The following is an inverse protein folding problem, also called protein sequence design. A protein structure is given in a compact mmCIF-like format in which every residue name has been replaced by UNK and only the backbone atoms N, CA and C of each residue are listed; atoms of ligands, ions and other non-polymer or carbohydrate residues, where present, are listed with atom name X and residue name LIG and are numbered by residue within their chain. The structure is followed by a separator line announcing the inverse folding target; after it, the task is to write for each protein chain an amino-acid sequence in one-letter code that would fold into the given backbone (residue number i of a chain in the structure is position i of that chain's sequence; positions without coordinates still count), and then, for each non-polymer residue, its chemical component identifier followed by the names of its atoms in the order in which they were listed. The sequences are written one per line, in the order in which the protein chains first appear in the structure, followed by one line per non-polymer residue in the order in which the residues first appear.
data_IF_599587085357
#
_entry.id   IF_599587085357
#
_cell.length_a   1.000
_cell.length_b   1.000
_cell.length_c   1.000
_cell.angle_alpha   90.00
_cell.angle_beta   90.00
_cell.angle_gamma   90.00
#
_symmetry.space_group_name_H-M   'P 1'
#
loop_
_entity.id
_entity.type
_entity.pdbx_description
1 polymer ?
#
# COMPACT_ATOMS: atom_id res chain seq x y z
N UNK A 1 67.06 1.52 -76.51
CA UNK A 1 65.79 2.10 -76.91
C UNK A 1 64.76 1.98 -75.89
N UNK A 2 64.53 3.52 -74.91
CA UNK A 2 63.80 3.62 -73.89
C UNK A 2 62.15 3.74 -74.84
N UNK A 3 60.96 3.44 -73.45
CA UNK A 3 60.84 4.38 -72.56
C UNK A 3 60.02 4.05 -71.32
N UNK A 4 59.57 4.39 -70.12
CA UNK A 4 58.95 4.93 -68.92
C UNK A 4 58.03 4.60 -68.76
N UNK A 5 57.49 3.61 -68.14
CA UNK A 5 56.39 3.48 -67.28
C UNK A 5 56.17 3.69 -65.49
N UNK A 6 55.50 5.17 -65.36
CA UNK A 6 55.38 5.82 -64.26
C UNK A 6 54.43 4.84 -63.26
N UNK A 7 54.67 4.56 -62.39
CA UNK A 7 53.62 3.44 -61.38
C UNK A 7 52.90 4.68 -60.92
N UNK A 8 51.73 4.58 -60.50
CA UNK A 8 50.34 5.77 -59.77
C UNK A 8 50.23 4.73 -58.84
N UNK A 9 51.40 4.90 -57.48
CA UNK A 9 50.37 4.30 -56.29
C UNK A 9 49.08 4.72 -55.63
N UNK A 10 48.80 4.46 -55.27
CA UNK A 10 47.02 4.84 -55.22
C UNK A 10 46.92 4.12 -53.73
N UNK A 11 47.11 5.66 -52.50
CA UNK A 11 46.89 4.86 -51.35
C UNK A 11 45.65 5.00 -50.60
N UNK A 12 45.19 3.76 -50.62
CA UNK A 12 43.31 3.71 -49.80
C UNK A 12 43.28 4.22 -48.67
N UNK A 13 43.58 4.90 -48.24
CA UNK A 13 43.51 5.78 -46.82
C UNK A 13 41.87 4.84 -46.24
N UNK A 14 41.74 3.93 -45.73
CA UNK A 14 40.56 3.65 -45.04
C UNK A 14 40.37 4.13 -43.54
N UNK A 15 39.67 4.63 -43.62
CA UNK A 15 38.83 5.54 -42.34
C UNK A 15 37.92 4.77 -41.64
N UNK A 16 38.65 3.99 -40.59
CA UNK A 16 37.31 2.99 -39.78
C UNK A 16 36.77 4.01 -38.95
N UNK A 17 35.81 4.36 -39.44
CA UNK A 17 34.75 4.71 -38.67
C UNK A 17 34.18 4.35 -37.14
N UNK A 18 34.69 4.29 -36.11
CA UNK A 18 34.06 3.73 -34.63
C UNK A 18 33.37 4.81 -34.34
N UNK A 19 32.14 3.91 -35.11
CA UNK A 19 30.78 4.31 -34.43
C UNK A 19 30.49 3.78 -32.75
N UNK A 20 30.88 4.65 -31.90
CA UNK A 20 30.26 4.60 -30.58
C UNK A 20 29.13 4.61 -30.89
N UNK A 21 28.47 3.32 -30.42
CA UNK A 21 26.90 3.22 -30.23
C UNK A 21 27.19 3.41 -28.46
N UNK A 22 27.04 4.57 -28.58
CA UNK A 22 26.08 4.95 -26.98
C UNK A 22 25.09 4.56 -27.00
N UNK A 23 25.12 3.52 -26.67
CA UNK A 23 23.93 2.82 -25.80
C UNK A 23 23.11 3.72 -24.72
N UNK A 24 22.30 4.77 -25.30
CA UNK A 24 21.27 5.38 -24.46
C UNK A 24 20.42 4.31 -23.41
N UNK A 25 21.19 4.20 -22.63
CA UNK A 25 20.47 3.44 -21.33
C UNK A 25 19.30 4.07 -21.20
N UNK A 26 18.12 3.63 -21.51
CA UNK A 26 17.28 3.71 -21.28
C UNK A 26 16.69 3.86 -20.21
N UNK A 27 16.47 4.85 -19.62
CA UNK A 27 16.33 5.38 -17.93
C UNK A 27 14.71 4.36 -17.42
N UNK A 28 14.97 3.46 -16.79
CA UNK A 28 13.94 2.88 -16.39
C UNK A 28 12.57 3.43 -16.14
N UNK A 29 11.56 2.97 -16.84
CA UNK A 29 10.52 4.00 -16.18
C UNK A 29 9.85 4.28 -15.38
N UNK A 30 9.49 5.19 -14.64
CA UNK A 30 8.88 4.79 -13.06
C UNK A 30 7.81 4.96 -13.64
N UNK A 31 6.91 3.73 -12.87
CA UNK A 31 5.59 3.23 -12.83
C UNK A 31 5.04 3.52 -11.84
N UNK A 32 3.75 4.12 -11.24
CA UNK A 32 3.11 4.23 -10.36
C UNK A 32 1.88 3.50 -10.34
N UNK A 33 2.04 2.50 -9.14
CA UNK A 33 0.46 1.27 -9.01
C UNK A 33 -0.52 2.59 -8.80
N UNK A 34 -1.51 1.55 -9.46
CA UNK A 34 -2.95 2.11 -8.80
C UNK A 34 -3.60 2.69 -7.93
N UNK A 35 -3.82 4.24 -7.62
CA UNK A 35 -3.62 5.05 -6.10
C UNK A 35 -2.98 5.36 -5.56
N UNK A 36 -1.39 5.04 -5.34
CA UNK A 36 -0.41 5.57 -5.25
C UNK A 36 0.29 6.85 -5.28
N UNK A 37 0.86 7.42 -4.60
CA UNK A 37 1.95 8.64 -4.91
C UNK A 37 3.36 8.55 -5.41
N UNK A 38 3.40 7.03 -4.65
CA UNK A 38 4.91 6.58 -4.75
C UNK A 38 4.97 5.59 -5.68
N UNK A 39 6.22 5.99 -7.01
CA UNK A 39 6.67 5.08 -7.88
C UNK A 39 7.71 4.77 -7.82
N UNK A 40 8.12 3.91 -8.70
CA UNK A 40 9.30 3.43 -8.90
C UNK A 40 9.51 2.91 -10.89
N UNK A 41 10.78 2.47 -10.62
CA UNK A 41 11.22 1.64 -12.08
C UNK A 41 10.86 0.30 -11.50
N UNK A 42 10.51 -0.50 -12.12
CA UNK A 42 10.17 -2.12 -11.52
C UNK A 42 11.05 -2.82 -11.74
N UNK A 43 11.34 -3.91 -11.04
CA UNK A 43 12.30 -5.16 -11.82
C UNK A 43 11.62 -5.07 -12.80
N UNK A 44 11.89 -6.30 -13.85
CA UNK A 44 11.64 -6.17 -15.70
C UNK A 44 11.15 -7.70 -14.69
N UNK A 45 9.50 -8.02 -15.35
CA UNK A 45 8.98 -9.07 -15.28
C UNK A 45 7.68 -9.19 -13.99
N UNK A 46 8.05 -7.43 -13.17
CA UNK A 46 7.52 -7.39 -11.97
C UNK A 46 5.96 -5.98 -12.47
N UNK A 47 4.94 -6.69 -11.97
CA UNK A 47 3.59 -5.91 -12.59
C UNK A 47 2.94 -5.19 -10.92
N UNK A 48 2.27 -4.63 -11.06
CA UNK A 48 1.81 -3.76 -9.98
C UNK A 48 0.72 -4.81 -9.47
N UNK A 49 0.43 -5.06 -8.19
CA UNK A 49 0.03 -5.80 -6.94
C UNK A 49 -1.35 -5.53 -6.94
N UNK A 50 -2.37 -6.70 -7.07
CA UNK A 50 -3.79 -6.65 -7.21
C UNK A 50 -3.98 -6.85 -5.15
N UNK A 51 -2.81 -7.29 -4.82
CA UNK A 51 -3.15 -7.64 -3.48
C UNK A 51 -2.48 -6.34 -2.59
N UNK A 52 -2.00 -5.64 -2.58
CA UNK A 52 -1.51 -4.45 -1.72
C UNK A 52 -0.79 -3.46 -2.71
N UNK A 53 -0.49 -2.10 -2.12
CA UNK A 53 0.10 -0.72 -3.77
C UNK A 53 1.24 -1.31 -3.60
N UNK A 54 1.91 -1.46 -4.56
CA UNK A 54 3.36 -2.15 -5.19
C UNK A 54 3.41 -2.77 -6.26
N UNK A 55 4.61 -3.67 -6.26
CA UNK A 55 4.60 -4.25 -7.46
C UNK A 55 5.58 -5.74 -6.79
N UNK A 56 4.57 -6.92 -7.82
CA UNK A 56 5.15 -8.06 -7.00
C UNK A 56 5.43 -9.13 -8.71
N UNK A 57 6.67 -10.02 -8.91
CA UNK A 57 6.62 -11.09 -9.39
C UNK A 57 5.55 -11.34 -9.84
N UNK A 58 5.47 -11.94 -10.92
CA UNK A 58 3.90 -13.06 -10.79
C UNK A 58 4.54 -14.27 -10.35
N UNK A 59 4.74 -14.42 -9.75
CA UNK A 59 5.69 -16.09 -8.94
C UNK A 59 5.98 -15.48 -7.87
N UNK A 60 6.74 -16.48 -7.04
CA UNK A 60 7.59 -16.76 -5.93
C UNK A 60 8.48 -15.62 -6.58
N UNK A 61 8.84 -14.75 -5.85
CA UNK A 61 9.81 -13.50 -6.21
C UNK A 61 10.21 -12.54 -5.10
N UNK A 62 10.41 -10.84 -5.83
CA UNK A 62 10.37 -9.54 -5.60
C UNK A 62 9.24 -9.40 -5.36
N UNK A 63 9.29 -8.53 -4.50
CA UNK A 63 7.50 -7.88 -3.97
C UNK A 63 8.32 -6.65 -3.16
N UNK A 64 7.54 -5.56 -4.03
CA UNK A 64 7.80 -4.08 -3.24
C UNK A 64 6.80 -3.61 -2.70
N UNK A 65 6.26 -3.38 -1.18
CA UNK A 65 5.29 -2.56 -0.87
C UNK A 65 5.56 -1.23 -0.48
N UNK A 66 4.93 -0.63 -1.18
CA UNK A 66 4.16 0.85 -0.76
C UNK A 66 3.70 1.88 0.50
N UNK A 67 3.78 2.08 1.45
CA UNK A 67 3.09 2.74 2.21
C UNK A 67 3.71 4.62 2.57
N UNK A 68 2.65 4.97 2.09
CA UNK A 68 2.35 6.81 2.51
C UNK A 68 2.15 7.12 4.04
N UNK A 69 2.91 7.47 3.92
CA UNK A 69 2.59 8.53 5.41
C UNK A 69 2.90 9.67 5.94
N UNK A 70 2.44 10.30 6.77
CA UNK A 70 2.44 11.67 7.46
C UNK A 70 4.19 12.33 7.30
N UNK A 71 4.44 13.13 6.29
CA UNK A 71 5.54 14.23 6.77
C UNK A 71 6.20 13.65 8.12
N UNK A 72 5.69 13.81 9.08
CA UNK A 72 6.61 13.94 9.98
C UNK A 72 6.79 12.36 10.61
N UNK A 73 6.90 11.25 10.15
CA UNK A 73 7.01 9.94 10.06
C UNK A 73 8.98 9.89 10.01
N UNK A 74 9.06 10.70 9.33
CA UNK A 74 10.34 10.34 8.71
C UNK A 74 11.44 10.17 9.58
N UNK A 75 11.39 11.06 10.34
CA UNK A 75 12.13 10.68 11.11
C UNK A 75 12.57 10.07 12.31
N UNK A 76 10.97 9.61 12.96
CA UNK A 76 10.96 8.44 13.60
C UNK A 76 11.38 7.07 13.07
N UNK A 77 10.79 6.80 11.62
CA UNK A 77 10.90 5.59 10.80
C UNK A 77 12.43 5.77 10.49
N UNK A 78 13.28 6.72 9.48
CA UNK A 78 14.54 6.62 9.86
C UNK A 78 15.28 6.35 10.96
N UNK A 79 15.28 7.08 11.61
CA UNK A 79 16.30 6.84 13.11
C UNK A 79 15.55 5.12 13.76
N UNK A 80 14.69 4.57 13.26
CA UNK A 80 14.16 3.48 14.10
C UNK A 80 14.84 2.19 13.12
N UNK A 81 14.94 2.90 12.24
CA UNK A 81 16.17 1.67 11.11
C UNK A 81 17.75 0.76 11.64
N UNK A 82 17.61 0.75 12.93
CA UNK A 82 18.76 0.59 13.65
C UNK A 82 19.06 -1.37 13.86
N UNK A 83 20.14 -1.72 13.84
CA UNK A 83 20.38 -3.24 14.03
C UNK A 83 19.00 -3.44 15.47
N UNK A 84 19.50 -2.85 16.75
CA UNK A 84 18.71 -3.18 17.63
C UNK A 84 17.09 -3.42 17.55
N UNK A 85 16.69 -2.35 17.17
CA UNK A 85 15.18 -2.33 16.59
C UNK A 85 14.93 -3.33 15.38
N UNK A 86 15.43 -3.59 14.57
CA UNK A 86 15.26 -4.46 13.38
C UNK A 86 15.19 -6.37 13.96
N UNK A 87 16.17 -5.85 15.07
CA UNK A 87 16.53 -7.66 15.43
C UNK A 87 15.33 -8.26 16.15
N UNK A 88 14.28 -7.04 17.21
CA UNK A 88 13.47 -6.96 17.73
C UNK A 88 12.01 -7.32 16.58
N UNK A 89 11.72 -7.25 15.08
CA UNK A 89 11.38 -7.84 14.62
C UNK A 89 11.67 -9.07 13.80
N UNK A 90 12.70 -10.07 13.97
CA UNK A 90 13.62 -11.01 13.38
C UNK A 90 14.03 -10.51 12.26
N UNK A 91 14.57 -9.26 12.41
CA UNK A 91 15.44 -9.32 11.54
C UNK A 91 17.15 -8.50 11.25
N UNK A 92 18.03 -9.31 11.12
CA UNK A 92 18.89 -9.61 10.89
C UNK A 92 19.71 -7.69 10.17
N UNK A 93 20.43 -6.88 10.28
CA UNK A 93 20.58 -5.72 9.55
C UNK A 93 21.79 -6.08 8.88
N UNK A 94 22.06 -6.06 7.84
CA UNK A 94 22.84 -6.16 7.19
C UNK A 94 23.93 -5.07 6.27
N UNK A 95 23.20 -4.15 5.76
CA UNK A 95 23.38 -2.42 5.73
C UNK A 95 22.30 -1.18 6.12
N UNK A 96 22.79 -0.72 6.50
CA UNK A 96 21.69 0.53 6.54
C UNK A 96 23.33 2.10 5.42
N UNK A 97 22.57 3.00 5.10
CA UNK A 97 23.43 3.98 4.42
C UNK A 97 21.98 5.07 4.42
N UNK A 98 22.60 6.36 4.46
CA UNK A 98 21.72 7.27 4.24
C UNK A 98 22.24 7.72 2.24
N UNK A 99 21.30 8.31 1.96
CA UNK A 99 21.44 8.65 0.45
C UNK A 99 20.58 9.86 0.21
N UNK A 100 20.44 10.32 -1.08
CA UNK A 100 19.65 11.54 -1.94
C UNK A 100 19.47 10.91 -3.23
N UNK A 101 17.69 10.84 -3.01
CA UNK A 101 16.95 11.10 -4.72
C UNK A 101 16.84 12.15 -4.63
N UNK A 102 17.27 12.47 -5.60
CA UNK A 102 17.14 13.94 -6.17
C UNK A 102 17.79 15.21 -4.89
N UNK A 103 16.23 15.69 -4.26
CA UNK A 103 17.07 16.93 -3.29
C UNK A 103 15.99 16.42 -2.07
N UNK A 104 15.96 14.87 -1.89
CA UNK A 104 15.14 14.09 -0.72
C UNK A 104 16.15 13.70 -0.18
N UNK A 105 16.19 13.54 1.03
CA UNK A 105 16.61 12.74 2.13
C UNK A 105 16.40 11.63 2.01
N UNK A 106 16.88 10.55 2.19
CA UNK A 106 16.57 9.06 2.34
C UNK A 106 17.46 8.01 3.10
N UNK A 107 16.94 6.89 3.70
CA UNK A 107 17.52 5.79 4.61
C UNK A 107 17.50 4.53 3.30
N UNK A 108 18.49 3.85 3.14
CA UNK A 108 17.93 2.59 2.72
C UNK A 108 18.77 1.82 3.85
N UNK A 109 17.97 0.71 4.12
CA UNK A 109 18.27 -0.70 5.32
C UNK A 109 17.95 -2.23 4.61
N UNK A 110 19.33 -2.68 4.45
CA UNK A 110 18.44 -3.64 4.21
C UNK A 110 19.06 -5.17 4.93
N UNK A 111 18.42 -6.08 4.76
CA UNK A 111 18.84 -7.47 5.99
C UNK A 111 18.07 -8.39 5.64
N UNK A 112 18.25 -9.75 6.28
CA UNK A 112 17.35 -10.94 6.63
C UNK A 112 16.82 -11.06 7.71
N UNK A 113 15.64 -11.95 7.15
CA UNK A 113 14.71 -12.07 8.31
C UNK A 113 14.36 -13.84 8.01
N UNK A 114 15.06 -14.17 9.10
CA UNK A 114 14.71 -15.67 9.40
C UNK A 114 13.28 -16.50 9.81
N UNK A 115 12.28 -17.04 9.01
CA UNK A 115 10.97 -17.80 9.33
C UNK A 115 10.90 -18.63 9.49
N UNK A 116 10.93 -19.90 10.43
CA UNK A 116 11.22 -21.36 10.41
C UNK A 116 13.04 -21.04 9.81
N UNK A 117 13.17 -22.21 9.09
CA UNK A 117 13.85 -22.47 7.66
C UNK A 117 14.34 -21.59 6.49
N UNK A 118 13.01 -20.71 6.38
CA UNK A 118 13.24 -19.48 5.26
C UNK A 118 13.66 -18.45 5.39
N UNK A 119 14.68 -17.70 4.66
CA UNK A 119 15.59 -16.67 4.95
C UNK A 119 15.11 -15.80 3.93
N UNK A 120 14.47 -14.72 4.48
CA UNK A 120 13.62 -13.51 3.45
C UNK A 120 14.76 -12.75 3.33
N UNK A 121 15.34 -12.22 2.27
CA UNK A 121 16.25 -10.65 1.94
C UNK A 121 14.96 -9.36 1.90
N UNK A 122 14.96 -8.57 2.87
CA UNK A 122 14.12 -7.46 3.27
C UNK A 122 15.63 -6.21 2.96
N UNK A 123 14.16 -4.75 2.58
CA UNK A 123 15.02 -3.35 1.88
C UNK A 123 13.73 -2.65 2.47
N UNK A 124 14.55 -1.76 3.26
CA UNK A 124 13.14 -0.89 3.72
C UNK A 124 13.85 0.50 3.10
N UNK A 125 13.28 1.31 1.91
CA UNK A 125 13.89 2.72 1.62
C UNK A 125 12.96 3.41 2.48
N UNK A 126 13.07 4.68 3.02
CA UNK A 126 12.35 5.93 3.56
C UNK A 126 12.95 6.91 3.14
N UNK A 127 11.83 7.81 2.66
CA UNK A 127 12.13 9.01 1.94
C UNK A 127 11.34 10.29 2.16
N UNK A 128 12.14 11.04 2.61
CA UNK A 128 11.71 12.52 3.35
C UNK A 128 10.76 13.37 1.94
N UNK A 129 9.67 13.60 2.15
CA UNK A 129 9.04 14.26 1.10
C UNK A 129 7.83 15.46 2.11
N UNK A 130 8.42 16.57 1.67
CA UNK A 130 7.30 17.95 2.04
C UNK A 130 5.82 17.44 2.52
N UNK A 131 5.40 16.57 1.48
CA UNK A 131 4.06 15.81 1.59
C UNK A 131 3.62 14.46 2.23
N UNK A 132 4.88 14.13 1.98
CA UNK A 132 4.60 12.83 2.57
C UNK A 132 5.89 12.02 3.28
N UNK A 133 5.59 11.44 4.04
CA UNK A 133 6.73 10.04 3.91
C UNK A 133 6.83 8.75 3.01
N UNK A 134 7.50 8.57 2.23
CA UNK A 134 7.46 7.44 1.59
C UNK A 134 7.96 5.93 2.44
N UNK A 135 7.41 5.07 2.53
CA UNK A 135 8.37 3.73 2.87
C UNK A 135 8.34 2.90 1.65
N UNK A 136 9.51 2.58 1.46
CA UNK A 136 9.18 0.93 0.75
C UNK A 136 9.43 0.04 1.43
N UNK A 137 9.32 -1.08 1.53
CA UNK A 137 9.36 -2.09 1.83
C UNK A 137 9.88 -3.41 0.69
N UNK A 138 11.03 -3.92 0.97
CA UNK A 138 11.20 -4.76 -0.39
C UNK A 138 11.27 -6.16 0.44
N UNK A 139 10.97 -6.80 -0.36
CA UNK A 139 10.95 -8.36 0.28
C UNK A 139 11.82 -9.29 -1.22
N UNK A 140 12.41 -10.42 -1.03
CA UNK A 140 12.96 -11.55 -2.02
C UNK A 140 12.88 -12.49 -0.95
N UNK A 141 11.62 -13.66 -1.60
CA UNK A 141 11.56 -15.05 -1.35
C UNK A 141 13.20 -15.69 -1.80
N UNK A 142 13.40 -16.79 -0.90
CA UNK A 142 14.71 -17.65 -1.70
C UNK A 142 14.88 -18.19 -2.69
N UNK A 143 13.89 -18.39 -3.80
CA UNK A 143 13.72 -18.57 -5.06
C UNK A 143 14.28 -17.64 -6.03
N UNK A 144 14.05 -16.34 -5.32
CA UNK A 144 14.53 -15.02 -5.96
C UNK A 144 15.87 -14.91 -5.95
N UNK A 145 16.59 -15.67 -5.50
CA UNK A 145 18.06 -15.36 -5.56
C UNK A 145 18.93 -14.95 -6.90
N UNK A 146 18.13 -15.34 -7.48
CA UNK A 146 18.96 -14.98 -9.08
C UNK A 146 18.29 -13.32 -9.37
N UNK A 147 17.62 -12.56 -8.36
CA UNK A 147 17.66 -11.23 -8.45
C UNK A 147 18.61 -10.39 -7.84
N UNK A 148 20.09 -9.91 -8.49
CA UNK A 148 21.08 -9.53 -7.74
C UNK A 148 20.38 -8.11 -6.57
N UNK A 149 20.91 -8.09 -5.59
CA UNK A 149 20.84 -7.06 -4.36
C UNK A 149 21.34 -5.65 -4.97
N UNK A 150 21.59 -5.71 -6.00
CA UNK A 150 22.44 -4.77 -6.95
C UNK A 150 21.20 -3.89 -7.42
N UNK A 151 20.73 -5.12 -8.07
CA UNK A 151 19.24 -4.92 -9.18
C UNK A 151 18.17 -4.09 -8.40
N UNK A 152 18.11 -4.68 -6.78
CA UNK A 152 16.97 -4.49 -6.38
C UNK A 152 17.26 -2.76 -5.71
N UNK A 153 18.39 -2.49 -4.97
CA UNK A 153 18.27 -1.40 -4.89
C UNK A 153 18.29 -0.36 -6.00
N UNK A 154 18.77 -0.70 -7.15
CA UNK A 154 19.31 0.41 -8.10
C UNK A 154 17.43 0.40 -8.54
N UNK A 155 16.94 -0.06 -8.55
CA UNK A 155 15.06 -0.33 -8.83
C UNK A 155 14.66 0.60 -7.48
N UNK A 156 14.82 0.66 -5.80
CA UNK A 156 14.28 1.53 -4.65
C UNK A 156 14.82 2.64 -5.47
N UNK A 157 16.05 2.96 -5.63
CA UNK A 157 16.44 4.51 -5.65
C UNK A 157 16.10 4.64 -6.91
N UNK A 158 15.30 4.74 -7.67
CA UNK A 158 14.61 5.31 -9.02
C UNK A 158 13.34 6.08 -8.07
N UNK A 159 12.70 6.03 -6.87
CA UNK A 159 11.68 6.24 -6.30
C UNK A 159 11.39 7.72 -6.30
N UNK A 160 10.01 7.75 -7.08
CA UNK A 160 9.65 9.27 -7.36
C UNK A 160 8.52 9.34 -6.56
N UNK A 161 7.68 10.96 -6.28
CA UNK A 161 6.95 10.50 -5.42
C UNK A 161 5.86 12.06 -6.22
N UNK A 162 4.90 11.44 -6.80
CA UNK A 162 3.89 12.67 -7.85
C UNK A 162 3.17 13.00 -6.56
N UNK A 163 2.10 14.52 -7.52
CA UNK A 163 0.98 15.23 -6.46
C UNK A 163 0.02 14.12 -5.63
N UNK A 164 -0.52 14.93 -4.85
CA UNK A 164 -1.91 14.12 -4.19
C UNK A 164 -2.91 13.75 -5.51
N UNK A 165 -3.73 12.42 -5.73
CA UNK A 165 -4.55 12.66 -6.70
C UNK A 165 -5.90 13.12 -6.24
N UNK A 166 -6.73 13.21 -7.21
CA UNK A 166 -8.06 13.83 -7.10
C UNK A 166 -8.59 12.13 -6.27
N UNK A 167 -9.58 12.58 -5.85
CA UNK A 167 -10.10 11.66 -4.55
C UNK A 167 -10.78 10.51 -5.41
N UNK A 168 -11.39 11.31 -6.68
CA UNK A 168 -12.03 10.09 -7.51
C UNK A 168 -11.01 9.24 -8.44
N UNK A 169 -10.26 9.87 -8.80
CA UNK A 169 -9.02 8.85 -8.99
C UNK A 169 -8.52 7.99 -7.96
N UNK A 170 -8.36 8.46 -7.05
CA UNK A 170 -8.15 7.06 -5.52
C UNK A 170 -9.42 5.92 -5.27
N UNK A 171 -10.32 6.66 -5.69
CA UNK A 171 -11.96 5.87 -5.50
C UNK A 171 -11.93 4.88 -6.54
N UNK A 172 -11.52 5.33 -7.95
CA UNK A 172 -11.26 4.15 -9.02
C UNK A 172 -10.19 3.39 -9.02
N UNK A 173 -9.56 3.75 -8.44
CA UNK A 173 -8.06 2.23 -8.26
C UNK A 173 -8.59 1.96 -6.88
N UNK A 174 -9.75 1.72 -6.09
CA UNK A 174 -10.00 0.62 -5.61
C UNK A 174 -10.24 -0.59 -5.74
N UNK A 175 -10.07 -1.53 -5.00
CA UNK A 175 -10.37 -2.97 -5.77
C UNK A 175 -11.77 -3.57 -5.18
N UNK A 176 -12.99 -2.24 -4.53
CA UNK A 176 -14.02 -2.41 -4.79
C UNK A 176 -14.64 -1.03 -5.53
N UNK A 177 -16.02 -0.82 -5.37
CA UNK A 177 -16.81 -0.04 -6.00
C UNK A 177 -18.30 0.19 -5.17
N UNK A 178 -18.24 1.56 -4.91
CA UNK A 178 -19.96 2.09 -3.87
C UNK A 178 -20.75 2.54 -5.01
N UNK A 179 -21.30 1.70 -5.56
CA UNK A 179 -22.68 2.08 -5.89
C UNK A 179 -23.97 3.23 -5.34
N UNK A 180 -23.56 3.49 -4.10
CA UNK A 180 -24.44 3.95 -3.13
C UNK A 180 -23.35 4.43 -2.16
N UNK A 181 -23.66 5.96 -1.85
CA UNK A 181 -22.90 6.73 -1.13
C UNK A 181 -23.54 7.04 0.49
N UNK A 182 -25.12 7.01 0.02
CA UNK A 182 -26.09 7.53 1.37
C UNK A 182 -25.46 8.66 2.04
N UNK A 183 -25.16 9.83 1.25
CA UNK A 183 -24.35 11.23 1.36
C UNK A 183 -23.35 11.38 2.17
N UNK A 184 -22.64 10.08 1.79
CA UNK A 184 -20.85 10.21 2.51
C UNK A 184 -20.56 10.66 1.44
N UNK A 185 -19.30 11.25 1.55
CA UNK A 185 -18.59 11.65 0.43
C UNK A 185 -16.94 11.16 1.14
N UNK A 186 -16.26 10.76 0.07
CA UNK A 186 -14.86 10.15 0.19
C UNK A 186 -13.81 11.53 0.34
N UNK A 187 -12.68 10.32 1.32
CA UNK A 187 -11.88 11.82 2.02
C UNK A 187 -10.39 11.66 1.24
N UNK A 188 -10.30 10.37 1.64
CA UNK A 188 -8.92 9.43 0.94
C UNK A 188 -9.22 8.00 1.37
N UNK A 189 -8.66 7.51 -0.03
CA UNK A 189 -7.97 5.79 -0.01
C UNK A 189 -7.06 5.82 0.76
N UNK A 190 -6.82 4.47 1.43
CA UNK A 190 -5.74 3.98 2.39
C UNK A 190 -4.74 2.97 1.80
N UNK A 191 -3.91 3.11 1.51
CA UNK A 191 -3.21 1.47 1.53
C UNK A 191 -3.52 0.64 0.02
N UNK A 192 -3.87 1.41 -0.74
CA UNK A 192 -4.50 0.96 -1.67
C UNK A 192 -5.82 0.10 -2.08
N UNK A 193 -6.63 -0.28 -0.41
CA UNK A 193 -7.04 -1.37 -0.60
C UNK A 193 -8.31 -0.64 0.87
N UNK A 194 -8.68 0.52 1.51
CA UNK A 194 -9.31 1.40 1.97
C UNK A 194 -9.84 2.22 1.29
N UNK A 195 -11.00 2.69 2.08
CA UNK A 195 -11.71 4.38 1.57
C UNK A 195 -12.22 4.55 2.99
N UNK A 196 -11.78 5.87 3.61
CA UNK A 196 -12.20 6.97 4.10
C UNK A 196 -13.20 7.67 3.86
N UNK A 197 -14.51 7.54 4.38
CA UNK A 197 -15.67 9.11 4.19
C UNK A 197 -16.14 9.80 5.59
N UNK A 198 -16.77 10.28 5.13
CA UNK A 198 -17.68 11.05 6.28
C UNK A 198 -18.66 12.03 5.73
N UNK A 199 -20.08 12.26 6.35
CA UNK A 199 -20.97 13.16 6.31
C UNK A 199 -21.10 14.70 6.12
N UNK A 200 -19.81 14.67 7.12
CA UNK A 200 -19.59 16.00 7.41
C UNK A 200 -18.12 16.77 6.47
N UNK A 201 -17.92 18.29 6.91
CA UNK A 201 -17.29 19.00 6.13
C UNK A 201 -15.68 18.90 6.32
N UNK A 202 -15.69 18.34 7.07
CA UNK A 202 -14.09 18.16 7.86
C UNK A 202 -13.18 16.84 7.08
N UNK A 203 -12.33 17.47 6.41
CA UNK A 203 -11.78 15.79 6.18
C UNK A 203 -10.88 14.97 7.22
N UNK A 204 -9.95 16.00 8.25
CA UNK A 204 -9.80 15.30 9.56
C UNK A 204 -10.69 15.34 10.18
N UNK A 205 -11.41 14.20 11.16
CA UNK A 205 -12.57 13.54 11.88
C UNK A 205 -11.74 13.72 13.22
N UNK A 206 -11.74 14.34 14.39
CA UNK A 206 -11.30 14.13 15.18
C UNK A 206 -12.34 14.12 16.41
N UNK A 207 -12.30 12.59 17.22
CA UNK A 207 -13.39 12.49 18.23
C UNK A 207 -15.10 12.15 17.88
N UNK A 208 -14.89 11.41 17.00
CA UNK A 208 -16.54 11.38 15.91
C UNK A 208 -17.26 12.46 15.94
N UNK A 209 -16.39 13.90 15.78
CA UNK A 209 -17.25 15.23 15.78
C UNK A 209 -18.41 14.77 14.33
N UNK A 210 -18.29 14.29 13.66
CA UNK A 210 -18.94 14.06 12.35
C UNK A 210 -18.59 11.99 12.40
N UNK A 211 -19.87 11.88 11.62
CA UNK A 211 -20.30 10.38 11.17
C UNK A 211 -19.24 9.71 10.59
N UNK A 212 -18.17 9.22 10.09
CA UNK A 212 -17.39 8.36 10.19
C UNK A 212 -17.59 6.97 9.01
N UNK A 213 -17.29 6.59 7.78
CA UNK A 213 -17.28 5.52 7.32
C UNK A 213 -15.99 4.31 7.05
N UNK A 214 -15.57 3.71 7.04
CA UNK A 214 -14.42 3.14 6.10
C UNK A 214 -14.67 1.68 5.80
N UNK A 215 -14.55 1.54 4.55
CA UNK A 215 -14.68 0.63 3.63
C UNK A 215 -12.97 -0.01 3.63
N UNK A 216 -12.13 -1.19 3.91
CA UNK A 216 -11.61 -2.28 3.65
C UNK A 216 -11.58 -3.30 3.07
N UNK A 217 -10.87 -3.85 1.68
CA UNK A 217 -11.01 -5.20 1.65
C UNK A 217 -9.84 -5.87 2.03
N UNK A 218 -9.84 -6.72 2.59
CA UNK A 218 -8.60 -7.76 3.23
C UNK A 218 -7.87 -8.05 2.20
N UNK A 219 -6.88 -8.47 2.31
CA UNK A 219 -5.83 -8.65 1.48
C UNK A 219 -5.39 -10.51 1.96
N UNK A 220 -6.37 -10.65 3.41
CA UNK A 220 -5.73 -12.20 3.69
C UNK A 220 -7.04 -12.97 3.40
N UNK A 221 -7.18 -14.46 3.56
CA UNK A 221 -8.34 -14.99 3.11
C UNK A 221 -9.48 -14.87 4.30
N UNK A 222 -10.54 -15.15 3.37
CA UNK A 222 -11.87 -15.10 4.68
C UNK A 222 -11.19 -16.23 5.88
N UNK A 223 -11.89 -16.34 6.86
CA UNK A 223 -12.02 -16.94 7.96
C UNK A 223 -13.29 -18.10 7.20
N UNK A 224 -12.76 -19.73 7.93
CA UNK A 224 -13.73 -20.50 7.66
C UNK A 224 -15.20 -20.14 8.45
N UNK A 225 -16.39 -20.62 7.75
CA UNK A 225 -17.49 -20.70 8.02
C UNK A 225 -17.90 -20.18 9.76
N UNK A 226 -17.39 -21.55 10.08
CA UNK A 226 -17.50 -21.52 11.70
C UNK A 226 -17.08 -20.31 12.60
N UNK A 227 -16.05 -19.86 11.62
CA UNK A 227 -15.26 -18.72 12.85
C UNK A 227 -15.29 -17.41 12.66
N UNK A 228 -16.40 -17.39 11.60
CA UNK A 228 -16.86 -15.80 10.88
C UNK A 228 -17.06 -15.02 12.52
N UNK A 229 -18.45 -15.27 13.07
CA UNK A 229 -18.93 -14.01 14.20
C UNK A 229 -17.94 -14.54 15.28
N UNK A 230 -16.77 -15.21 15.53
CA UNK A 230 -15.65 -14.97 16.45
C UNK A 230 -14.78 -14.12 15.56
N UNK A 231 -14.18 -14.26 14.81
CA UNK A 231 -13.44 -13.66 13.61
C UNK A 231 -14.09 -12.18 13.79
N UNK A 232 -15.90 -12.02 13.50
CA UNK A 232 -16.26 -10.47 13.31
C UNK A 232 -16.06 -9.80 14.90
N UNK A 233 -16.52 -10.43 16.16
CA UNK A 233 -16.46 -9.89 17.21
C UNK A 233 -14.88 -9.70 17.79
N UNK A 234 -14.02 -10.14 17.15
CA UNK A 234 -12.48 -10.25 17.88
C UNK A 234 -12.29 -9.22 16.99
N UNK A 235 -12.41 -8.52 15.76
CA UNK A 235 -11.95 -7.80 14.92
C UNK A 235 -12.60 -6.19 15.54
N UNK A 236 -13.87 -6.25 16.14
CA UNK A 236 -14.24 -4.61 16.48
C UNK A 236 -14.11 -4.67 17.74
N UNK A 237 -13.78 -5.73 18.55
CA UNK A 237 -13.18 -5.32 20.30
C UNK A 237 -11.60 -5.11 20.25
N UNK A 238 -10.77 -5.82 19.39
CA UNK A 238 -9.41 -5.14 19.15
C UNK A 238 -9.36 -4.22 18.60
N UNK A 239 -10.30 -2.99 18.07
CA UNK A 239 -10.04 -2.03 16.84
C UNK A 239 -9.56 -0.79 18.21
N UNK A 240 -8.12 -0.22 18.04
CA UNK A 240 -7.61 0.46 18.70
C UNK A 240 -8.21 2.06 18.97
N UNK A 241 -9.03 2.27 18.20
CA UNK A 241 -10.19 3.59 18.13
C UNK A 241 -10.94 3.65 19.28
N UNK A 242 -11.32 2.68 20.01
CA UNK A 242 -12.49 2.05 20.82
C UNK A 242 -11.96 1.36 22.07
N UNK A 243 -12.52 1.85 23.20
CA UNK A 243 -12.54 1.56 24.42
C UNK A 243 -14.05 1.07 24.75
N UNK A 244 -14.04 -0.03 26.67
CA UNK A 244 -15.30 -0.25 26.83
C UNK A 244 -16.48 -1.15 25.75
N UNK A 245 -15.98 -1.67 24.89
CA UNK A 245 -16.85 -2.03 23.63
C UNK A 245 -18.13 -3.16 24.28
N UNK A 246 -19.07 -2.39 23.87
CA UNK A 246 -20.00 -3.42 24.42
C UNK A 246 -21.09 -4.11 23.23
N UNK A 247 -21.20 -5.08 22.88
CA UNK A 247 -21.92 -5.42 21.39
C UNK A 247 -23.55 -5.62 22.32
N UNK A 248 -24.59 -4.92 21.16
CA UNK A 248 -26.21 -4.69 21.06
C UNK A 248 -26.20 -5.68 20.33
N UNK A 249 -26.12 -5.85 19.27
CA UNK A 249 -26.54 -6.92 18.54
C UNK A 249 -25.50 -7.26 17.47
N UNK A 250 -25.20 -8.71 17.52
CA UNK A 250 -24.52 -9.82 16.40
C UNK A 250 -25.15 -10.44 15.61
N UNK A 251 -25.13 -10.56 14.32
CA UNK A 251 -25.92 -11.22 13.21
C UNK A 251 -25.20 -11.89 12.37
N UNK A 252 -25.62 -13.12 11.64
CA UNK A 252 -24.84 -13.58 10.20
C UNK A 252 -26.42 -13.74 9.63
N UNK A 253 -25.97 -13.49 8.23
CA UNK A 253 -27.10 -13.22 7.19
C UNK A 253 -26.03 -13.52 5.59
N UNK A 254 -27.40 -14.15 4.84
CA UNK A 254 -27.06 -13.94 3.28
C UNK A 254 -27.47 -13.02 3.01
N UNK A 255 -26.67 -12.56 1.63
CA UNK A 255 -27.52 -11.45 1.05
C UNK A 255 -26.71 -11.25 -0.11
N UNK A 256 -27.18 -11.29 -1.82
CA UNK A 256 -26.57 -11.30 -2.84
C UNK A 256 -25.78 -12.24 -3.33
N UNK A 257 -25.72 -13.43 -2.74
CA UNK A 257 -24.89 -15.05 -2.70
C UNK A 257 -23.71 -14.73 -1.86
N UNK A 258 -23.53 -14.11 -0.94
CA UNK A 258 -22.84 -13.90 -0.17
C UNK A 258 -22.99 -13.84 1.52
N UNK A 259 -22.45 -14.49 2.47
CA UNK A 259 -22.24 -14.54 3.70
C UNK A 259 -22.25 -13.23 4.29
N UNK A 260 -22.48 -12.61 5.57
CA UNK A 260 -22.29 -11.28 5.67
C UNK A 260 -22.53 -11.59 7.24
N UNK A 261 -21.93 -10.32 8.14
CA UNK A 261 -21.88 -10.48 9.37
C UNK A 261 -21.94 -8.82 10.36
N UNK A 262 -23.14 -8.87 10.84
CA UNK A 262 -23.52 -7.29 10.68
C UNK A 262 -23.40 -7.33 12.72
N UNK A 263 -22.11 -6.34 13.37
CA UNK A 263 -22.62 -5.96 14.79
C UNK A 263 -22.28 -4.64 14.86
N UNK A 264 -23.47 -4.13 15.92
CA UNK A 264 -23.75 -3.33 16.58
C UNK A 264 -23.17 -3.06 18.24
N UNK A 265 -23.00 -1.46 18.25
CA UNK A 265 -21.87 -1.83 19.30
C UNK A 265 -21.59 -0.16 20.25
N UNK A 266 -22.19 -0.04 21.22
CA UNK A 266 -21.69 0.43 21.92
C UNK A 266 -20.18 0.84 22.31
N UNK A 267 -19.74 1.90 22.47
CA UNK A 267 -18.05 2.16 22.74
C UNK A 267 -17.87 3.57 23.56
N UNK A 268 -16.51 3.67 24.00
CA UNK A 268 -16.54 5.36 24.43
C UNK A 268 -14.88 5.33 23.19
N UNK A 269 -15.28 6.51 22.51
CA UNK A 269 -14.10 6.47 21.44
C UNK A 269 -12.95 7.15 22.49
N UNK A 270 -11.98 6.77 21.91
CA UNK A 270 -10.48 7.27 22.79
C UNK A 270 -9.91 8.52 22.92
N UNK A 271 -9.60 9.18 21.40
CA UNK A 271 -9.70 10.89 21.06
C UNK A 271 -10.20 11.27 21.81
N UNK A 272 -11.61 11.19 22.11
CA UNK A 272 -12.70 12.30 22.76
C UNK A 272 -13.15 12.27 23.61
N UNK A 273 -13.16 10.69 24.39
CA UNK A 273 -13.96 10.14 25.57
C UNK A 273 -15.63 10.46 25.22
N UNK A 274 -15.76 11.09 24.09
CA UNK A 274 -16.67 10.50 23.73
C UNK A 274 -18.14 8.95 23.02
N UNK A 275 -18.99 9.07 23.98
CA UNK A 275 -19.93 7.71 23.73
C UNK A 275 -20.47 7.71 22.33
N UNK A 276 -20.10 6.29 21.46
CA UNK A 276 -20.14 6.37 20.35
C UNK A 276 -20.66 5.42 20.25
N UNK A 277 -21.65 5.15 18.59
CA UNK A 277 -22.51 4.07 18.24
C UNK A 277 -21.39 3.33 17.07
N UNK A 278 -21.01 2.29 17.04
CA UNK A 278 -20.08 1.76 16.30
C UNK A 278 -21.06 0.51 15.23
N UNK A 279 -21.25 0.72 14.24
CA UNK A 279 -21.71 -0.06 13.05
C UNK A 279 -20.59 -1.13 13.00
N UNK A 280 -20.52 -2.87 12.55
CA UNK A 280 -19.65 -3.12 11.27
C UNK A 280 -20.29 -3.84 11.18
N UNK A 281 -19.93 -4.28 9.92
CA UNK A 281 -20.52 -5.34 8.73
C UNK A 281 -19.05 -5.81 7.95
N UNK A 282 -19.17 -7.16 7.82
CA UNK A 282 -18.25 -7.75 7.22
C UNK A 282 -19.14 -8.81 5.88
N UNK A 283 -18.31 -8.40 4.44
CA UNK A 283 -18.91 -9.44 3.66
C UNK A 283 -17.63 -10.66 3.12
N UNK A 284 -17.92 -11.60 3.31
CA UNK A 284 -17.01 -12.76 3.02
C UNK A 284 -17.10 -12.94 1.86
N UNK A 285 -16.27 -13.57 0.69
CA UNK A 285 -16.02 -14.15 -0.28
C UNK A 285 -15.10 -15.25 -0.44
N UNK A 286 -15.42 -16.04 -1.33
CA UNK A 286 -13.96 -16.93 -1.50
C UNK A 286 -12.44 -16.38 -1.89
N UNK A 287 -12.14 -15.38 -2.21
CA UNK A 287 -10.87 -14.56 -2.41
C UNK A 287 -10.69 -13.75 -1.29
N UNK A 288 -11.49 -13.71 -0.35
CA UNK A 288 -11.03 -12.51 0.99
C UNK A 288 -12.75 -11.93 1.73
N UNK A 289 -12.09 -11.25 2.24
CA UNK A 289 -13.52 -10.25 2.77
C UNK A 289 -13.33 -8.86 3.00
N UNK A 290 -14.39 -8.19 2.74
CA UNK A 290 -14.46 -6.62 2.80
C UNK A 290 -15.89 -6.57 4.36
N UNK A 291 -14.98 -5.49 5.15
CA UNK A 291 -15.03 -4.74 6.63
C UNK A 291 -15.17 -3.48 6.48
N UNK A 292 -16.69 -3.43 6.21
CA UNK A 292 -17.13 -1.96 6.89
C UNK A 292 -17.41 -1.76 8.50
N UNK A 293 -16.99 -0.21 8.57
CA UNK A 293 -16.77 0.34 9.61
C UNK A 293 -17.55 1.28 9.83
N UNK A 294 -18.73 1.85 10.68
CA UNK A 294 -19.08 3.00 10.72
C UNK A 294 -19.56 3.10 12.56
N UNK A 295 -18.98 5.12 12.59
CA UNK A 295 -18.81 5.55 13.75
C UNK A 295 -19.79 6.00 14.17
N UNK A 296 -20.34 6.91 14.82
CA UNK A 296 -21.18 7.78 14.63
C UNK A 296 -21.41 8.25 16.77
N UNK A 297 -21.55 9.39 16.81
CA UNK A 297 -22.32 9.67 17.95
C UNK A 297 -23.20 9.23 18.67
N UNK A 298 -23.26 8.84 19.80
CA UNK A 298 -24.63 7.99 20.46
C UNK A 298 -25.70 8.49 20.09
N UNK A 299 -25.97 10.33 20.40
CA UNK A 299 -26.93 10.46 20.14
C UNK A 299 -27.66 10.65 18.93
N UNK A 300 -26.56 10.46 17.82
CA UNK A 300 -27.26 10.59 16.51
C UNK A 300 -27.25 9.73 15.77
N UNK A 301 -27.59 8.17 16.72
CA UNK A 301 -27.69 6.94 16.06
C UNK A 301 -29.19 6.93 15.20
N UNK A 302 -29.86 7.20 15.26
CA UNK A 302 -31.04 6.81 14.68
C UNK A 302 -31.37 7.27 13.33
N UNK A 303 -30.23 8.58 13.03
CA UNK A 303 -30.58 9.29 11.78
C UNK A 303 -29.49 8.66 11.05
N UNK A 304 -28.54 8.03 11.82
CA UNK A 304 -27.64 7.50 10.90
C UNK A 304 -27.00 6.27 10.64
N UNK A 305 -27.22 5.54 11.20
CA UNK A 305 -27.61 3.76 11.51
C UNK A 305 -27.65 3.43 10.06
N UNK A 306 -29.04 3.56 9.66
CA UNK A 306 -29.92 3.37 8.31
C UNK A 306 -28.68 3.83 6.87
N UNK A 307 -28.30 4.89 7.13
CA UNK A 307 -27.00 5.74 6.40
C UNK A 307 -26.15 4.85 6.03
N UNK A 308 -25.59 4.57 7.36
CA UNK A 308 -24.54 3.08 7.05
C UNK A 308 -24.80 1.96 6.39
N UNK A 309 -26.08 1.47 6.75
CA UNK A 309 -26.63 0.37 6.40
C UNK A 309 -26.81 0.38 4.36
N UNK A 310 -27.02 1.41 4.28
CA UNK A 310 -28.05 2.04 2.84
C UNK A 310 -25.73 1.79 1.89
N UNK A 311 -24.78 2.46 2.68
CA UNK A 311 -23.33 2.35 2.45
C UNK A 311 -22.75 1.19 1.88
N UNK A 312 -23.35 0.43 3.17
CA UNK A 312 -22.42 -0.71 3.01
C UNK A 312 -22.99 -2.11 2.46
N UNK A 313 -24.42 -1.94 1.75
CA UNK A 313 -25.40 -2.56 0.95
C UNK A 313 -24.86 -2.23 -0.74
N UNK A 314 -24.23 -1.05 -0.28
CA UNK A 314 -23.60 -0.62 -2.18
C UNK A 314 -22.52 -0.92 -2.49
N UNK A 315 -21.83 -1.54 -1.37
CA UNK A 315 -20.26 -2.11 -1.51
C UNK A 315 -20.31 -3.33 -2.18
N UNK A 316 -19.64 -2.99 -3.52
CA UNK A 316 -19.31 -4.22 -4.85
C UNK A 316 -17.73 -4.74 -5.14
N UNK A 317 -17.92 -5.87 -5.30
CA UNK A 317 -16.24 -6.41 -5.15
C UNK A 317 -16.26 -7.31 -6.56
N UNK A 318 -15.23 -6.56 -7.03
CA UNK A 318 -14.90 -7.71 -8.63
C UNK A 318 -14.80 -9.09 -8.36
#
# INVERSE_FOLDING_TARGET
MTPFLRSLALALSFVVGSAALAAAALAAEVVFPPGSRIGLAPLAGMAPSKRFTGFEDAGPGVAFTFVEMPPEAYREIASGLTAERLKEQGIELKTREELKLGDRNAVLAAGEQKLGELTLRKWFLVVEDPSLTALVIGQALPEAQSRPAAAIKAALTTLAIRPPLAIEDQVSALPFRLTERAGFRPVRAMAGNALFLTDGSKDVVVGAEQPIAIVAQSTAPAPPPQQREAFARSALLSNAIFRDATIERSQGFRQKGAEWHEIVARATEIASGAPVVVTQTIRFAPSGYVRMLGVVKADAREAVLPRFRTLFDGVEVE
#
